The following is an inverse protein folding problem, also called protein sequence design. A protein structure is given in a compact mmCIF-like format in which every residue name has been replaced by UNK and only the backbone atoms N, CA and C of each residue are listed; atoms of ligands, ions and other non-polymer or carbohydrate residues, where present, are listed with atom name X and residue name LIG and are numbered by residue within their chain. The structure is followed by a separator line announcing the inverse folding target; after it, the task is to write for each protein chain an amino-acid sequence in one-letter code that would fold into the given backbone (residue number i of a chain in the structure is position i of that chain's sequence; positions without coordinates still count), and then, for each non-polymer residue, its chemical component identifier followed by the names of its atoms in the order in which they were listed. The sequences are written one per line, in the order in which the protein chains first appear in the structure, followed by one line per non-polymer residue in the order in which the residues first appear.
data_IF_416916000353
#
_entry.id   IF_416916000353
#
_cell.length_a   1.000
_cell.length_b   1.000
_cell.length_c   1.000
_cell.angle_alpha   90.00
_cell.angle_beta   90.00
_cell.angle_gamma   90.00
#
_symmetry.space_group_name_H-M   'P 1'
#
loop_
_entity.id
_entity.type
_entity.pdbx_description
1 polymer ?
#
# COMPACT_ATOMS: atom_id res chain seq x y z
N UNK A 1 -13.50 -14.03 -4.99
CA UNK A 1 -12.98 -12.62 -5.04
C UNK A 1 -13.44 -11.87 -4.18
N UNK A 2 -12.05 -11.30 -3.24
CA UNK A 2 -11.65 -10.36 -2.62
C UNK A 2 -11.74 -9.46 -2.85
N UNK A 3 -12.97 -8.23 -2.99
CA UNK A 3 -12.48 -7.18 -3.34
C UNK A 3 -11.38 -6.70 -2.72
N UNK A 4 -10.78 -5.73 -3.27
CA UNK A 4 -9.37 -4.92 -2.94
C UNK A 4 -10.07 -4.06 -2.67
N UNK A 5 -10.15 -3.55 -1.43
CA UNK A 5 -11.34 -2.77 -1.06
C UNK A 5 -9.78 -1.74 -0.35
N UNK A 6 -9.44 -1.22 -1.04
CA UNK A 6 -8.35 0.04 -0.91
C UNK A 6 -8.88 0.44 0.75
N UNK A 7 -7.59 0.12 2.23
CA UNK A 7 -8.06 1.03 3.33
C UNK A 7 -8.58 2.78 2.78
N UNK A 8 -9.65 2.80 4.04
CA UNK A 8 -10.01 4.12 3.75
C UNK A 8 -9.41 5.35 3.94
N UNK A 9 -7.75 5.23 4.42
CA UNK A 9 -7.09 6.42 4.69
C UNK A 9 -5.86 6.37 3.33
N UNK A 10 -6.25 5.56 2.22
CA UNK A 10 -5.38 5.38 0.98
C UNK A 10 -6.63 5.76 0.08
N UNK A 11 -6.51 6.79 -0.04
CA UNK A 11 -7.60 7.25 -1.88
C UNK A 11 -6.58 7.45 -3.04
N UNK A 12 -7.12 7.05 -3.78
CA UNK A 12 -6.24 7.35 -5.31
C UNK A 12 -7.09 9.04 -5.75
N UNK A 13 -6.67 10.00 -5.80
CA UNK A 13 -6.84 11.33 -5.86
C UNK A 13 -6.25 12.05 -7.02
N UNK A 14 -7.23 12.93 -7.72
CA UNK A 14 -6.95 13.72 -8.65
C UNK A 14 -7.19 15.51 -8.02
N UNK A 15 -5.44 15.75 -7.73
CA UNK A 15 -5.57 17.28 -7.69
C UNK A 15 -5.09 18.48 -8.73
N UNK A 16 -5.32 19.63 -8.87
CA UNK A 16 -4.83 20.38 -9.87
C UNK A 16 -3.78 20.33 -10.31
N UNK A 17 -2.98 19.81 -11.67
CA UNK A 17 -1.91 19.28 -12.30
C UNK A 17 -1.21 18.52 -11.99
N UNK A 18 -1.63 17.49 -10.76
CA UNK A 18 -1.33 16.30 -10.12
C UNK A 18 -2.50 15.20 -10.00
N UNK A 19 -1.54 14.14 -10.69
CA UNK A 19 -2.30 12.39 -10.20
C UNK A 19 -1.76 11.46 -8.89
N UNK A 20 -2.24 11.67 -8.19
CA UNK A 20 -1.94 9.96 -7.02
C UNK A 20 -2.05 9.04 -7.28
N UNK A 21 -1.74 8.48 -7.85
CA UNK A 21 -1.78 6.76 -7.50
C UNK A 21 -1.00 6.10 -6.99
N UNK A 22 -2.30 4.89 -6.57
CA UNK A 22 -1.86 4.10 -5.42
C UNK A 22 -1.48 2.60 -5.39
N UNK A 23 -0.40 1.89 -5.45
CA UNK A 23 -0.05 0.47 -6.09
C UNK A 23 -0.16 -0.53 -4.63
N UNK A 24 -0.86 -1.50 -4.44
CA UNK A 24 -1.07 -2.40 -3.52
C UNK A 24 -0.43 -3.96 -3.85
N UNK A 25 0.74 -3.88 -3.17
CA UNK A 25 1.48 -5.43 -3.66
C UNK A 25 1.43 -6.68 -2.42
N UNK A 26 1.03 -7.63 -2.56
CA UNK A 26 0.69 -8.48 -1.55
C UNK A 26 1.07 -9.69 -1.85
N UNK A 27 2.19 -10.85 -0.87
CA UNK A 27 2.38 -12.10 -1.35
C UNK A 27 2.68 -12.84 -0.68
N UNK A 28 1.94 -14.40 -0.44
CA UNK A 28 1.70 -15.13 0.68
C UNK A 28 2.24 -16.68 0.16
N UNK A 29 3.59 -16.89 0.74
CA UNK A 29 4.20 -18.11 0.35
C UNK A 29 3.86 -19.12 1.83
N UNK A 30 3.66 -20.20 1.22
CA UNK A 30 3.04 -20.92 2.08
C UNK A 30 4.18 -22.29 2.13
N UNK A 31 4.80 -22.50 3.30
CA UNK A 31 5.92 -23.84 2.98
C UNK A 31 4.56 -24.94 4.15
N UNK A 32 5.43 -25.97 4.55
CA UNK A 32 5.22 -26.94 5.43
C UNK A 32 5.28 -26.33 7.11
N UNK A 33 6.40 -25.84 7.66
CA UNK A 33 6.75 -25.42 8.67
C UNK A 33 6.51 -23.92 8.79
N UNK A 34 5.48 -23.06 7.51
CA UNK A 34 5.48 -21.37 8.44
C UNK A 34 4.30 -20.84 7.22
N UNK A 35 3.97 -19.81 6.94
CA UNK A 35 3.37 -18.94 6.05
C UNK A 35 4.07 -17.56 6.18
N UNK A 36 4.17 -17.18 4.93
CA UNK A 36 5.06 -15.86 4.85
C UNK A 36 4.25 -14.81 4.05
N UNK A 37 3.82 -13.91 4.45
CA UNK A 37 3.21 -12.84 4.16
C UNK A 37 3.95 -11.38 3.94
N UNK A 38 4.19 -10.98 2.68
CA UNK A 38 4.28 -9.80 2.67
C UNK A 38 3.43 -8.90 1.90
N UNK A 39 4.00 -7.58 2.13
CA UNK A 39 3.07 -6.41 1.78
C UNK A 39 3.58 -5.19 1.59
N UNK A 40 3.04 -4.70 0.48
CA UNK A 40 3.68 -2.96 0.13
C UNK A 40 2.16 -2.24 -0.32
N UNK A 41 2.37 -1.00 -0.06
CA UNK A 41 1.84 -0.11 -0.22
C UNK A 41 2.88 1.00 -0.21
N UNK A 42 2.48 1.46 -1.84
CA UNK A 42 3.19 2.69 -3.21
C UNK A 42 2.09 3.55 -3.05
N UNK A 43 2.52 4.82 -3.13
CA UNK A 43 1.91 5.79 -3.44
C UNK A 43 2.69 6.72 -4.65
N UNK A 44 2.74 7.23 -5.70
CA UNK A 44 2.94 7.82 -6.36
C UNK A 44 2.34 9.08 -7.17
N UNK A 45 3.02 10.36 -7.08
CA UNK A 45 2.12 11.43 -7.89
C UNK A 45 2.77 11.62 -8.79
N UNK A 46 2.42 12.17 -10.26
CA UNK A 46 2.40 12.34 -11.26
C UNK A 46 1.82 13.72 -11.58
N UNK A 47 3.39 14.27 -12.71
CA UNK A 47 2.91 15.75 -12.84
C UNK A 47 2.11 15.22 -14.30
N UNK A 48 0.29 15.84 -14.53
CA UNK A 48 -0.05 15.28 -15.63
C UNK A 48 0.39 16.41 -16.91
N UNK A 49 0.52 17.63 -17.01
CA UNK A 49 1.27 18.17 -18.04
C UNK A 49 2.49 17.64 -18.71
N UNK A 50 3.20 16.98 -17.68
CA UNK A 50 4.37 16.31 -17.92
C UNK A 50 4.65 14.62 -18.33
N UNK A 51 3.53 14.40 -17.55
CA UNK A 51 3.33 12.43 -17.79
C UNK A 51 4.29 12.37 -16.83
N UNK A 52 5.11 12.35 -16.08
CA UNK A 52 6.49 12.22 -15.38
C UNK A 52 5.59 12.03 -14.13
N UNK A 53 6.71 11.05 -13.60
CA UNK A 53 6.45 10.68 -11.99
C UNK A 53 7.23 12.01 -11.24
N UNK A 54 6.95 12.47 -9.90
CA UNK A 54 7.28 13.66 -9.15
C UNK A 54 7.64 13.23 -7.70
N UNK A 55 7.45 12.10 -7.41
CA UNK A 55 7.42 11.86 -5.79
C UNK A 55 6.88 10.04 -5.54
N UNK A 56 7.67 9.69 -4.35
CA UNK A 56 6.79 8.07 -4.88
C UNK A 56 7.42 7.91 -3.53
N UNK A 57 6.67 7.48 -2.56
CA UNK A 57 6.98 6.30 -1.51
C UNK A 57 6.39 5.39 -1.00
N UNK A 58 7.16 4.40 -0.80
CA UNK A 58 6.63 2.72 -0.66
C UNK A 58 6.91 2.07 0.30
N UNK A 59 5.96 2.03 1.24
CA UNK A 59 6.23 1.24 2.35
C UNK A 59 6.44 -0.51 2.21
N UNK A 60 7.12 -1.11 2.84
CA UNK A 60 7.08 -2.56 2.81
C UNK A 60 6.76 -3.33 4.02
N UNK A 61 6.00 -4.30 4.49
CA UNK A 61 6.12 -5.08 5.53
C UNK A 61 6.29 -6.41 5.67
N UNK A 62 6.83 -7.00 6.13
CA UNK A 62 6.59 -9.07 6.07
C UNK A 62 6.02 -9.45 7.38
N UNK A 63 5.92 -10.74 7.38
CA UNK A 63 4.99 -11.16 9.04
C UNK A 63 5.26 -12.50 8.51
N UNK A 64 5.74 -13.30 9.72
CA UNK A 64 5.64 -14.88 9.42
C UNK A 64 4.66 -15.54 10.71
N UNK A 65 3.80 -16.21 10.03
CA UNK A 65 2.96 -16.79 10.60
C UNK A 65 3.25 -18.59 10.96
N UNK A 66 2.88 -19.37 12.19
CA UNK A 66 3.05 -20.87 12.16
C UNK A 66 2.41 -21.43 10.79
N UNK A 67 2.50 -22.94 11.41
CA UNK A 67 2.07 -23.84 10.53
C UNK A 67 0.45 -24.06 10.46
N UNK A 68 0.26 -24.01 11.11
CA UNK A 68 -1.38 -23.97 11.37
C UNK A 68 -2.84 -23.09 11.15
N UNK A 69 -2.11 -21.75 10.26
CA UNK A 69 -3.22 -20.43 9.72
C UNK A 69 -4.04 -21.39 8.66
N UNK A 70 -5.02 -20.66 8.73
CA UNK A 70 -6.20 -21.27 7.79
C UNK A 70 -6.33 -19.95 6.37
N UNK A 71 -7.01 -20.27 5.42
CA UNK A 71 -6.64 -19.10 4.76
C UNK A 71 -7.55 -17.53 5.03
N UNK A 72 -8.53 -18.01 6.12
CA UNK A 72 -9.47 -16.89 6.85
C UNK A 72 -8.44 -16.13 7.65
N UNK A 73 -7.61 -16.37 8.56
CA UNK A 73 -6.48 -16.37 9.13
C UNK A 73 -5.51 -15.98 8.14
N UNK A 74 -4.82 -16.37 7.19
CA UNK A 74 -4.30 -15.68 6.29
C UNK A 74 -4.91 -14.50 5.82
N UNK A 75 -6.03 -14.20 5.40
CA UNK A 75 -6.86 -12.96 4.83
C UNK A 75 -6.64 -12.13 5.86
N UNK A 76 -6.74 -12.50 6.96
CA UNK A 76 -6.94 -11.37 8.08
C UNK A 76 -5.60 -10.56 7.82
N UNK A 77 -4.97 -11.49 8.09
CA UNK A 77 -3.45 -10.57 8.22
C UNK A 77 -2.99 -10.01 7.38
N UNK A 78 -3.21 -10.38 5.80
CA UNK A 78 -3.15 -9.89 4.75
C UNK A 78 -3.17 -8.25 4.89
N UNK A 79 -5.02 -8.23 5.60
CA UNK A 79 -5.32 -6.82 5.78
C UNK A 79 -5.03 -6.41 6.72
N UNK A 80 -4.55 -6.58 8.00
CA UNK A 80 -4.02 -5.96 9.05
C UNK A 80 -2.62 -5.61 8.49
N UNK A 81 -1.61 -6.30 7.51
CA UNK A 81 -0.58 -5.78 7.44
C UNK A 81 -0.10 -4.83 6.33
N UNK A 82 -1.31 -5.17 5.11
CA UNK A 82 -1.92 -3.58 4.78
C UNK A 82 -2.04 -2.03 4.96
N UNK A 83 -3.00 -2.16 6.54
CA UNK A 83 -3.17 -1.76 7.30
C UNK A 83 -2.51 -0.54 8.07
N UNK A 84 -1.25 -1.59 8.30
CA UNK A 84 -0.29 -0.97 9.21
C UNK A 84 0.50 0.10 7.98
N UNK A 85 1.18 -0.29 6.76
CA UNK A 85 1.72 0.36 6.09
C UNK A 85 0.99 1.89 5.49
N UNK A 86 -0.77 1.44 5.75
CA UNK A 86 -1.02 2.91 5.29
C UNK A 86 -1.09 3.81 5.20
N UNK A 87 -0.60 4.38 7.30
CA UNK A 87 -0.36 5.52 7.60
C UNK A 87 0.60 6.21 7.68
N UNK A 88 1.67 5.74 7.40
CA UNK A 88 3.44 5.84 6.98
C UNK A 88 3.25 6.38 5.62
N UNK A 89 2.64 5.84 4.72
CA UNK A 89 2.94 6.14 3.14
C UNK A 89 1.74 7.48 2.89
N UNK A 90 0.42 7.80 3.63
CA UNK A 90 0.01 8.69 3.76
C UNK A 90 0.47 10.00 4.50
N UNK A 91 1.05 9.98 5.47
CA UNK A 91 1.50 11.02 5.94
C UNK A 91 2.93 11.43 5.25
N UNK A 92 4.03 10.67 4.82
CA UNK A 92 5.21 10.92 4.01
C UNK A 92 4.35 11.91 2.18
N UNK A 93 3.50 11.12 1.83
CA UNK A 93 3.21 12.07 0.69
C UNK A 93 1.78 13.60 0.70
N UNK A 94 1.37 13.44 2.13
CA UNK A 94 0.42 14.35 1.97
C UNK A 94 1.30 15.32 2.39
N UNK A 95 2.95 15.51 2.97
CA UNK A 95 3.77 16.58 3.30
C UNK A 95 4.60 17.02 1.48
N UNK A 96 4.69 16.12 1.20
CA UNK A 96 5.12 16.62 -0.47
C UNK A 96 4.28 17.18 -1.12
N UNK A 97 2.68 16.93 -1.63
CA UNK A 97 2.13 17.61 -1.89
C UNK A 97 1.47 18.64 -1.24
N UNK A 98 1.42 18.77 -0.17
CA UNK A 98 1.10 19.97 0.38
C UNK A 98 2.28 21.13 0.17
N UNK A 99 4.04 20.53 -0.05
CA UNK A 99 4.78 21.62 -0.83
C UNK A 99 4.67 21.80 -2.36
N UNK A 100 4.03 21.35 -3.08
CA UNK A 100 3.61 21.19 -4.32
C UNK A 100 2.48 22.57 -4.69
N UNK A 101 1.96 22.56 -3.99
CA UNK A 101 0.60 23.32 -3.81
C UNK A 101 1.11 25.10 -3.57
N UNK A 102 2.43 24.78 -2.91
CA UNK A 102 3.02 26.60 -2.64
C UNK A 102 3.62 26.74 -3.65
#
# INVERSE_FOLDING_TARGET
MLVDEMPPAVAAGKTPGFQLQVRLERTVARTPEKVRIECAVTQAIFDLKLRALRGSATQRGALELGPKVDDAGIARQVRACMNALVPVVHDGMTDFVGRLRR
#
